data_IF_351689393970
#
_entry.id   IF_351689393970
#
_cell.length_a   1.000
_cell.length_b   1.000
_cell.length_c   1.000
_cell.angle_alpha   90.00
_cell.angle_beta   90.00
_cell.angle_gamma   90.00
#
_symmetry.space_group_name_H-M   'P 1'
#
loop_
_entity.id
_entity.type
_entity.pdbx_description
1 polymer ?
#
# COMPACT_ATOMS: atom_id res chain seq x y z
N UNK A 1 -0.69 -6.73 -32.07
CA UNK A 1 -0.20 -5.84 -31.07
C UNK A 1 -0.71 -6.50 -29.68
N UNK A 2 -0.39 -6.01 -28.84
CA UNK A 2 -0.51 -6.61 -27.60
C UNK A 2 -1.98 -6.88 -26.91
N UNK A 3 -3.06 -6.35 -27.76
CA UNK A 3 -4.07 -6.33 -27.09
C UNK A 3 -5.10 -6.56 -28.20
N UNK A 4 -4.60 -7.32 -29.24
CA UNK A 4 -5.33 -7.44 -30.28
C UNK A 4 -6.10 -6.49 -31.27
N UNK A 5 -5.71 -5.11 -31.11
CA UNK A 5 -6.79 -4.51 -31.55
C UNK A 5 -5.56 -4.10 -33.01
N UNK A 6 -5.94 -3.68 -33.99
CA UNK A 6 -5.08 -2.30 -35.44
C UNK A 6 -4.21 -1.69 -34.58
N UNK A 7 -3.15 -1.38 -35.65
CA UNK A 7 -2.01 -0.03 -34.77
C UNK A 7 -2.60 0.93 -34.92
N UNK A 8 -2.71 1.60 -33.81
CA UNK A 8 -3.32 2.95 -33.69
C UNK A 8 -2.29 4.21 -33.93
N UNK A 9 -0.48 3.57 -33.86
CA UNK A 9 0.36 4.61 -34.44
C UNK A 9 0.45 5.56 -35.16
N UNK A 10 -0.25 5.08 -36.45
CA UNK A 10 -0.20 5.57 -37.70
C UNK A 10 -1.13 7.41 -37.52
N UNK A 11 -2.13 6.76 -36.88
CA UNK A 11 -3.23 7.79 -36.91
C UNK A 11 -2.87 8.69 -36.22
N UNK A 12 -2.15 7.85 -34.78
CA UNK A 12 -1.63 8.90 -33.90
C UNK A 12 -0.01 8.95 -33.15
N UNK A 13 0.42 9.31 -34.35
CA UNK A 13 2.05 8.99 -33.92
C UNK A 13 2.77 10.03 -32.70
N UNK A 14 2.37 10.78 -32.41
CA UNK A 14 2.81 11.84 -31.55
C UNK A 14 1.80 11.73 -30.23
N UNK A 15 2.46 12.29 -28.93
CA UNK A 15 2.07 12.43 -27.44
C UNK A 15 0.65 13.50 -27.74
N UNK A 16 0.57 14.37 -28.51
CA UNK A 16 -0.37 15.51 -28.50
C UNK A 16 -1.50 14.95 -29.16
N UNK A 17 -1.30 14.15 -30.54
CA UNK A 17 -2.53 13.93 -30.86
C UNK A 17 -3.01 12.30 -30.25
N UNK A 18 -2.21 11.63 -29.44
CA UNK A 18 -2.94 10.76 -28.32
C UNK A 18 -4.02 11.56 -27.00
N UNK A 19 -3.25 12.45 -26.82
CA UNK A 19 -3.88 13.41 -25.92
C UNK A 19 -5.20 13.82 -26.34
N UNK A 20 -4.94 14.29 -27.29
CA UNK A 20 -6.22 15.48 -27.87
C UNK A 20 -6.81 14.07 -28.22
N UNK A 21 -6.85 12.85 -28.24
CA UNK A 21 -7.86 11.86 -28.89
C UNK A 21 -8.20 10.35 -27.63
N UNK A 22 -6.92 11.36 -26.08
CA UNK A 22 -7.50 10.50 -25.16
C UNK A 22 -9.00 9.86 -25.15
N UNK A 23 -10.79 10.43 -25.22
CA UNK A 23 -11.86 9.72 -24.93
C UNK A 23 -12.00 8.14 -25.97
N UNK A 24 -11.36 8.45 -26.93
CA UNK A 24 -11.50 7.66 -27.72
C UNK A 24 -10.65 6.42 -27.94
N UNK A 25 -9.32 6.67 -27.70
CA UNK A 25 -8.36 5.80 -27.32
C UNK A 25 -8.49 4.85 -26.15
N UNK A 26 -8.96 5.80 -24.86
CA UNK A 26 -9.15 4.99 -23.81
C UNK A 26 -10.33 3.80 -23.99
N UNK A 27 -11.69 4.53 -24.74
CA UNK A 27 -12.48 3.83 -24.99
C UNK A 27 -12.41 2.21 -26.17
N UNK A 28 -11.80 2.75 -26.56
CA UNK A 28 -11.28 1.21 -27.55
C UNK A 28 -10.25 0.78 -26.75
N UNK A 29 -9.68 1.01 -25.65
CA UNK A 29 -8.57 -0.04 -25.15
C UNK A 29 -9.81 -0.77 -23.87
N UNK A 30 -10.56 -0.12 -23.48
CA UNK A 30 -11.73 -0.05 -22.44
C UNK A 30 -12.43 -1.97 -23.26
N UNK A 31 -12.62 -1.36 -24.61
CA UNK A 31 -13.80 -2.40 -24.84
C UNK A 31 -13.26 -3.57 -25.10
N UNK A 32 -11.82 -3.34 -25.80
CA UNK A 32 -11.12 -5.05 -26.15
C UNK A 32 -10.44 -5.64 -24.98
N UNK A 33 -10.29 -4.86 -23.55
CA UNK A 33 -10.16 -5.39 -22.06
C UNK A 33 -11.22 -6.40 -21.66
N UNK A 34 -12.35 -5.51 -21.90
CA UNK A 34 -13.93 -6.12 -21.52
C UNK A 34 -14.21 -7.42 -22.03
N UNK A 35 -13.32 -7.80 -23.19
CA UNK A 35 -13.64 -9.23 -23.96
C UNK A 35 -13.09 -9.83 -23.44
N UNK A 36 -12.49 -10.42 -22.21
CA UNK A 36 -11.66 -11.08 -21.89
C UNK A 36 -11.44 -11.39 -20.18
N UNK A 37 -10.40 -11.87 -19.71
CA UNK A 37 -10.18 -11.95 -18.51
C UNK A 37 -9.21 -10.88 -18.21
N UNK A 38 -9.32 -10.66 -16.49
CA UNK A 38 -7.75 -9.99 -16.85
C UNK A 38 -6.76 -10.74 -16.39
N UNK A 39 -6.67 -11.80 -16.10
CA UNK A 39 -5.62 -13.17 -16.16
C UNK A 39 -4.93 -13.11 -17.65
N UNK A 40 -5.96 -13.36 -18.62
CA UNK A 40 -5.24 -13.42 -20.07
C UNK A 40 -4.86 -12.36 -20.33
N UNK A 41 -5.04 -11.06 -20.01
CA UNK A 41 -4.37 -10.10 -20.69
C UNK A 41 -3.28 -9.57 -19.71
N UNK A 42 -3.23 -10.33 -18.30
CA UNK A 42 -1.78 -10.18 -18.04
C UNK A 42 -0.49 -11.18 -18.52
N UNK A 43 -1.12 -11.70 -18.92
CA UNK A 43 -0.03 -12.93 -19.23
C UNK A 43 0.23 -12.47 -20.49
N UNK A 44 -0.46 -12.31 -21.76
CA UNK A 44 -0.19 -11.66 -22.86
C UNK A 44 0.51 -10.73 -22.89
N UNK A 45 0.38 -9.64 -21.71
CA UNK A 45 0.76 -8.06 -22.21
C UNK A 45 2.15 -8.32 -21.45
N UNK A 46 2.73 -9.24 -19.94
CA UNK A 46 3.89 -9.53 -19.59
C UNK A 46 4.60 -9.84 -20.62
N UNK A 47 4.19 -10.95 -21.61
CA UNK A 47 4.86 -11.50 -22.27
C UNK A 47 5.59 -10.56 -23.58
N UNK A 48 5.22 -9.41 -23.26
CA UNK A 48 5.13 -8.45 -24.18
C UNK A 48 6.29 -7.22 -23.64
N UNK A 49 6.69 -7.52 -22.00
CA UNK A 49 7.36 -6.42 -21.41
C UNK A 49 6.72 -5.48 -20.71
N UNK A 50 5.25 -5.62 -20.82
CA UNK A 50 4.76 -4.74 -20.59
C UNK A 50 4.66 -4.25 -19.16
N UNK A 51 4.51 -2.88 -18.80
CA UNK A 51 4.78 -3.10 -17.42
C UNK A 51 2.58 -2.87 -16.84
N UNK A 52 2.30 -4.44 -16.10
CA UNK A 52 0.73 -4.53 -15.74
C UNK A 52 0.46 -5.08 -14.64
N UNK A 53 -0.16 -4.74 -13.74
CA UNK A 53 -0.59 -5.79 -12.53
C UNK A 53 -2.30 -5.81 -12.66
N UNK A 54 -2.49 -6.89 -11.84
CA UNK A 54 -3.62 -7.13 -11.28
C UNK A 54 -4.51 -6.41 -10.32
N UNK A 55 -5.47 -5.23 -10.55
CA UNK A 55 -6.18 -5.28 -8.98
C UNK A 55 -6.67 -6.07 -8.04
N UNK A 56 -5.92 -5.65 -6.64
CA UNK A 56 -6.13 -6.12 -5.85
C UNK A 56 -7.11 -5.99 -4.79
N UNK A 57 -7.58 -6.85 -4.49
CA UNK A 57 -8.86 -6.78 -2.51
C UNK A 57 -7.55 -6.14 -1.99
N UNK A 58 -8.27 -5.50 -0.69
CA UNK A 58 -7.85 -5.27 0.55
C UNK A 58 -7.40 -7.08 1.04
N UNK A 59 -8.48 -7.72 1.14
CA UNK A 59 -8.06 -9.38 1.20
C UNK A 59 -6.45 -9.80 0.46
N UNK A 60 -6.64 -9.58 -0.84
CA UNK A 60 -5.71 -10.23 -1.34
C UNK A 60 -4.32 -9.55 -1.69
N UNK A 61 -4.53 -8.47 -0.80
CA UNK A 61 -3.55 -7.46 -0.81
C UNK A 61 -2.62 -8.07 0.33
N UNK A 62 -3.37 -7.96 1.48
CA UNK A 62 -2.89 -8.67 2.89
C UNK A 62 -2.50 -10.31 2.80
N UNK A 63 -2.93 -11.42 1.70
CA UNK A 63 -2.79 -12.19 1.79
C UNK A 63 -1.66 -12.29 0.70
N UNK A 64 -0.75 -11.81 0.30
CA UNK A 64 0.19 -11.67 -0.81
C UNK A 64 1.59 -11.99 -0.07
N UNK A 65 1.90 -12.90 -0.77
CA UNK A 65 3.65 -13.19 -0.51
C UNK A 65 4.41 -12.12 -0.72
N UNK A 66 4.18 -10.63 -1.44
CA UNK A 66 5.24 -9.45 -1.11
C UNK A 66 4.88 -9.14 0.43
N UNK A 67 3.72 -9.05 0.58
CA UNK A 67 3.48 -8.79 2.36
C UNK A 67 3.43 -9.81 3.43
N UNK A 68 3.82 -10.99 3.23
CA UNK A 68 4.91 -11.80 4.06
C UNK A 68 6.60 -11.67 3.85
N UNK A 69 6.79 -11.76 2.41
CA UNK A 69 8.22 -11.62 2.52
C UNK A 69 8.77 -10.03 3.03
N UNK A 70 8.47 -8.89 3.31
CA UNK A 70 8.27 -7.64 3.38
C UNK A 70 7.76 -7.19 5.11
N UNK A 71 7.13 -8.71 5.67
CA UNK A 71 7.21 -8.49 6.91
C UNK A 71 5.81 -7.52 7.79
N UNK A 72 5.20 -7.29 6.68
CA UNK A 72 4.31 -5.48 6.89
C UNK A 72 3.09 -6.03 7.68
N UNK A 73 2.81 -7.39 7.48
CA UNK A 73 2.21 -7.88 9.03
C UNK A 73 2.98 -8.42 10.48
N UNK A 74 2.42 -7.51 11.61
CA UNK A 74 2.69 -7.56 12.90
C UNK A 74 1.51 -8.08 13.67
N UNK A 75 2.45 -8.92 14.38
CA UNK A 75 0.91 -9.63 15.30
C UNK A 75 1.21 -9.40 16.84
N UNK A 76 0.02 -8.58 17.25
CA UNK A 76 0.13 -7.95 18.52
C UNK A 76 -0.74 -8.73 19.15
N UNK A 77 -0.65 -8.94 20.50
CA UNK A 77 -1.28 -9.35 21.66
C UNK A 77 -1.75 -7.86 22.54
N UNK A 78 -3.11 -8.03 22.16
CA UNK A 78 -3.91 -6.57 22.75
C UNK A 78 -4.85 -7.39 23.85
N UNK A 79 -4.81 -6.35 25.45
CA UNK A 79 -5.14 -6.89 26.63
C UNK A 79 -6.55 -7.05 26.78
N UNK A 80 -7.44 -6.50 25.77
CA UNK A 80 -9.04 -6.46 25.34
C UNK A 80 -9.25 -7.27 24.99
N UNK A 81 -8.36 -7.27 23.66
CA UNK A 81 -8.97 -8.05 22.05
C UNK A 81 -8.42 -9.44 21.76
N UNK A 82 -7.31 -10.07 22.12
CA UNK A 82 -6.23 -10.57 22.45
C UNK A 82 -5.25 -10.55 21.22
N UNK A 83 -5.15 -11.46 20.72
CA UNK A 83 -4.41 -11.40 19.42
C UNK A 83 -4.79 -10.88 18.53
N UNK A 84 -4.23 -9.86 17.58
CA UNK A 84 -4.84 -9.10 16.07
C UNK A 84 -3.46 -9.20 15.56
N UNK A 85 -3.66 -8.94 14.26
CA UNK A 85 -3.07 -8.14 13.14
C UNK A 85 -3.36 -6.77 12.99
N UNK A 86 -1.52 -6.17 12.79
CA UNK A 86 -1.97 -4.63 12.52
C UNK A 86 -0.92 -4.88 11.10
N UNK A 87 -0.52 -3.60 10.50
CA UNK A 87 -0.22 -2.86 9.57
C UNK A 87 1.57 -2.65 10.08
N UNK A 88 2.33 -2.73 10.08
CA UNK A 88 3.55 -2.91 10.12
C UNK A 88 4.22 -1.78 9.33
N UNK A 89 5.45 -0.96 9.41
CA UNK A 89 5.93 0.18 8.72
C UNK A 89 6.80 -0.33 7.71
N UNK A 90 5.94 0.21 6.25
CA UNK A 90 6.94 -0.30 5.09
C UNK A 90 8.51 0.07 4.74
N UNK A 91 8.86 0.64 5.82
CA UNK A 91 10.68 0.86 5.60
C UNK A 91 11.26 0.32 6.55
N UNK A 92 12.20 -0.55 5.56
CA UNK A 92 13.22 -1.82 7.01
C UNK A 92 14.35 -0.85 6.91
N UNK A 93 14.64 -0.28 8.59
CA UNK A 93 15.97 0.12 8.63
C UNK A 93 17.01 -0.89 9.53
N UNK A 94 18.53 -1.32 8.67
CA UNK A 94 19.58 -2.27 9.65
C UNK A 94 19.19 -1.29 10.79
N UNK A 95 19.65 -0.28 11.22
CA UNK A 95 20.33 -0.01 12.41
C UNK A 95 19.22 0.58 13.24
N UNK A 96 17.62 0.50 12.81
CA UNK A 96 16.94 1.08 13.37
C UNK A 96 15.46 0.05 12.93
N UNK A 97 15.72 -1.61 13.81
CA UNK A 97 14.21 -2.00 12.86
C UNK A 97 13.27 -1.86 13.56
N UNK A 98 12.35 -1.71 12.64
CA UNK A 98 10.86 -1.12 13.56
C UNK A 98 10.43 -2.47 14.20
N UNK A 99 9.82 -1.97 15.78
CA UNK A 99 9.46 -2.67 16.75
C UNK A 99 8.03 -2.09 17.84
N UNK A 100 7.04 -3.11 17.58
CA UNK A 100 6.02 -2.24 18.40
C UNK A 100 6.25 -2.09 19.73
N UNK A 101 6.94 -1.22 20.31
CA UNK A 101 6.69 -0.88 21.24
C UNK A 101 6.06 -0.94 22.82
N UNK A 102 5.07 -0.56 22.32
CA UNK A 102 3.89 -0.23 22.96
C UNK A 102 2.91 0.05 22.64
N UNK A 103 1.65 -0.80 23.06
CA UNK A 103 0.55 -1.27 22.48
C UNK A 103 -0.53 0.10 22.49
N UNK A 104 -1.66 0.58 21.66
CA UNK A 104 -2.16 1.43 21.74
C UNK A 104 -3.27 1.96 23.22
N UNK A 105 -2.73 3.01 23.73
CA UNK A 105 -3.45 3.26 25.02
C UNK A 105 -4.56 3.60 25.11
N UNK A 106 -5.31 3.22 26.05
CA UNK A 106 -6.65 3.33 26.65
C UNK A 106 -6.73 5.03 26.70
N UNK A 107 -8.26 5.52 26.99
CA UNK A 107 -8.47 6.48 27.47
C UNK A 107 -7.92 6.86 28.79
N UNK A 108 -6.97 7.88 28.86
CA UNK A 108 -6.01 8.35 30.30
C UNK A 108 -5.28 7.49 30.76
N UNK A 109 -4.87 5.98 29.79
CA UNK A 109 -4.09 5.14 30.79
C UNK A 109 -2.84 5.97 31.29
N UNK A 110 -2.17 6.63 30.49
CA UNK A 110 -0.67 7.34 31.25
C UNK A 110 -1.05 9.16 31.50
N UNK A 111 -2.13 9.68 32.30
CA UNK A 111 -2.27 10.45 32.96
C UNK A 111 -1.33 10.51 34.07
N UNK A 112 -1.57 9.91 34.78
CA UNK A 112 -1.23 9.89 36.31
C UNK A 112 0.08 10.00 36.18
N UNK A 113 0.80 8.59 34.87
CA UNK A 113 2.64 8.83 34.74
C UNK A 113 2.82 9.98 34.38
N UNK A 114 2.17 10.37 33.39
CA UNK A 114 2.50 12.12 32.82
C UNK A 114 2.58 13.05 34.01
N UNK A 115 1.58 13.01 34.89
CA UNK A 115 1.56 14.00 36.11
C UNK A 115 2.63 13.66 36.69
N UNK A 116 3.06 13.03 37.12
CA UNK A 116 4.21 12.55 38.48
C UNK A 116 5.35 13.12 38.12
N UNK A 117 5.75 12.49 36.58
CA UNK A 117 7.02 13.77 35.70
C UNK A 117 7.10 14.67 35.93
N UNK A 118 6.12 15.25 35.20
CA UNK A 118 5.95 16.70 35.41
C UNK A 118 6.35 17.34 36.48
N UNK A 119 5.81 16.70 38.03
CA UNK A 119 6.04 17.10 39.87
C UNK A 119 7.38 16.74 39.87
N UNK A 120 8.13 15.75 39.21
CA UNK A 120 9.26 15.33 39.75
C UNK A 120 10.08 16.67 38.97
N UNK A 121 10.48 17.04 37.53
CA UNK A 121 10.82 18.15 36.88
C UNK A 121 10.37 19.25 37.75
N UNK A 122 9.44 19.79 38.17
CA UNK A 122 9.27 21.05 38.92
C UNK A 122 9.69 21.33 40.00
N UNK A 123 10.30 20.03 40.63
CA UNK A 123 10.59 19.98 41.88
C UNK A 123 12.30 20.01 41.54
N UNK A 124 12.77 19.49 40.74
CA UNK A 124 14.42 19.81 40.21
C UNK A 124 14.71 21.33 40.17
N UNK A 125 13.62 21.65 39.22
CA UNK A 125 14.00 23.55 38.61
C UNK A 125 14.11 24.22 39.90
N UNK A 126 13.08 24.30 40.65
CA UNK A 126 12.86 24.41 42.23
C UNK A 126 13.83 24.20 43.06
N UNK A 127 15.07 23.88 42.59
CA UNK A 127 15.98 23.57 44.00
C UNK A 127 17.27 24.00 43.28
N UNK A 128 17.57 24.88 41.95
CA UNK A 128 18.53 25.45 40.93
C UNK A 128 18.30 26.76 41.32
#
# INVERSE_FOLDING_TARGET
TSLEIDDLSPSYPTLEAQRNNKPFLQQTFRDQIASNSSAYWLERLEAQDLLCAPVRTLGDALDDPQTEINNMLCPIDHPVLGQMTVIGSPVHLSDAPMQVHRLPPRLGEHTDEVLQDLAARLRIEATE
#
